data_IF_620156236912
#
_entry.id   IF_620156236912
#
_cell.length_a   1.000
_cell.length_b   1.000
_cell.length_c   1.000
_cell.angle_alpha   90.00
_cell.angle_beta   90.00
_cell.angle_gamma   90.00
#
_symmetry.space_group_name_H-M   'P 1'
#
loop_
_entity.id
_entity.type
_entity.pdbx_description
1 polymer ?
#
# COMPACT_ATOMS: atom_id res chain seq x y z
N UNK A 1 10.72 20.41 -1.10
CA UNK A 1 9.96 21.23 -2.34
C UNK A 1 8.37 21.57 -2.20
N UNK A 2 7.86 22.70 -1.92
CA UNK A 2 6.11 22.93 -1.71
C UNK A 2 5.66 22.38 -3.35
N UNK A 3 5.24 20.92 -3.63
CA UNK A 3 4.65 21.33 -4.77
C UNK A 3 3.20 21.71 -4.93
N UNK A 4 2.99 22.45 -5.55
CA UNK A 4 2.08 23.12 -6.30
C UNK A 4 1.47 24.67 -5.39
N UNK A 5 2.67 24.88 -4.24
CA UNK A 5 2.55 26.00 -3.41
C UNK A 5 1.73 25.82 -2.56
N UNK A 6 1.61 24.22 -2.31
CA UNK A 6 0.14 23.97 -1.11
C UNK A 6 -1.02 24.22 -1.69
N UNK A 7 -1.29 24.06 -3.11
CA UNK A 7 -2.76 24.25 -3.64
C UNK A 7 -3.90 23.11 -3.49
N UNK A 8 -4.70 22.77 -2.32
CA UNK A 8 -5.05 21.46 -1.96
C UNK A 8 -5.55 21.23 -3.64
N UNK A 9 -6.75 22.43 -3.91
CA UNK A 9 -7.01 21.84 -5.29
C UNK A 9 -6.60 21.51 -6.54
N UNK A 10 -5.49 22.10 -6.28
CA UNK A 10 -4.13 21.58 -7.84
C UNK A 10 -3.91 20.19 -7.52
N UNK A 11 -3.27 19.95 -6.07
CA UNK A 11 -2.92 18.14 -5.22
C UNK A 11 -3.73 17.43 -5.86
N UNK A 12 -4.96 17.82 -5.57
CA UNK A 12 -6.26 16.73 -5.37
C UNK A 12 -6.53 16.70 -7.06
N UNK A 13 -6.85 17.50 -8.13
CA UNK A 13 -7.17 17.53 -9.38
C UNK A 13 -6.10 16.89 -9.83
N UNK A 14 -4.55 17.05 -9.73
CA UNK A 14 -3.52 16.35 -10.55
C UNK A 14 -2.96 14.87 -10.38
N UNK A 15 -3.31 14.50 -8.76
CA UNK A 15 -3.30 13.37 -8.35
C UNK A 15 -4.28 12.34 -9.12
N UNK A 16 -5.65 12.91 -8.65
CA UNK A 16 -6.94 11.97 -9.39
C UNK A 16 -6.80 11.70 -10.74
N UNK A 17 -6.26 12.81 -11.89
CA UNK A 17 -6.23 13.09 -13.22
C UNK A 17 -5.26 11.95 -13.54
N UNK A 18 -4.14 12.21 -12.91
CA UNK A 18 -2.87 11.06 -13.37
C UNK A 18 -2.99 9.57 -12.99
N UNK A 19 -3.43 9.50 -12.08
CA UNK A 19 -3.81 7.88 -11.16
C UNK A 19 -5.07 6.97 -12.32
N UNK A 20 -5.81 8.13 -12.40
CA UNK A 20 -6.86 7.72 -13.34
C UNK A 20 -6.40 7.39 -15.02
N UNK A 21 -5.60 8.21 -15.50
CA UNK A 21 -5.07 8.20 -16.58
C UNK A 21 -3.73 6.79 -16.77
N UNK A 22 -3.31 6.50 -15.92
CA UNK A 22 -2.13 5.76 -16.08
C UNK A 22 -2.82 4.48 -15.62
N UNK A 23 -3.50 4.08 -15.08
CA UNK A 23 -4.73 3.20 -14.66
C UNK A 23 -5.52 2.71 -15.84
N UNK A 24 -6.18 3.62 -16.68
CA UNK A 24 -6.20 3.25 -18.06
C UNK A 24 -5.44 2.68 -19.15
N UNK A 25 -4.36 3.38 -18.76
CA UNK A 25 -3.38 2.54 -19.81
C UNK A 25 -3.07 2.03 -20.04
N UNK A 26 -2.49 1.63 -18.51
CA UNK A 26 -2.36 0.03 -18.61
C UNK A 26 -3.34 -1.42 -18.70
N UNK A 27 -4.45 -0.85 -18.31
CA UNK A 27 -5.69 -1.77 -17.59
C UNK A 27 -6.41 -1.40 -19.62
N UNK A 28 -6.02 -0.94 -20.30
CA UNK A 28 -6.85 -1.05 -21.61
C UNK A 28 -8.38 -0.67 -21.10
N UNK A 29 -8.78 -0.24 -20.26
CA UNK A 29 -10.10 -0.04 -19.69
C UNK A 29 -10.10 1.39 -19.02
N UNK A 30 -11.22 1.98 -18.34
CA UNK A 30 -11.70 2.98 -18.42
C UNK A 30 -11.47 2.83 -16.27
N UNK A 31 -10.58 3.35 -15.81
CA UNK A 31 -10.66 4.03 -14.48
C UNK A 31 -10.56 5.00 -14.09
N UNK A 32 -11.27 5.22 -13.09
CA UNK A 32 -11.59 6.96 -12.50
C UNK A 32 -11.17 6.91 -11.19
N UNK A 33 -10.27 7.49 -10.57
CA UNK A 33 -9.97 7.83 -9.50
C UNK A 33 -10.00 9.04 -8.81
N UNK A 34 -10.66 9.16 -7.45
CA UNK A 34 -10.59 10.28 -6.67
C UNK A 34 -9.06 10.69 -5.66
N UNK A 35 -9.52 12.01 -5.48
CA UNK A 35 -8.53 12.39 -4.71
C UNK A 35 -8.94 12.98 -3.76
N UNK A 36 -8.40 12.72 -2.16
CA UNK A 36 -8.53 13.72 -0.85
C UNK A 36 -7.61 13.58 0.15
N UNK A 37 -7.75 15.12 1.09
CA UNK A 37 -6.66 15.43 1.95
C UNK A 37 -7.16 15.25 3.01
N UNK A 38 -6.59 14.46 4.14
CA UNK A 38 -6.87 14.31 5.49
C UNK A 38 -5.87 15.10 6.30
N UNK A 39 -6.50 16.35 7.08
CA UNK A 39 -5.54 17.37 7.53
C UNK A 39 -5.66 16.80 9.07
N UNK A 40 -4.48 16.51 10.01
CA UNK A 40 -4.56 16.16 10.64
C UNK A 40 -3.38 17.01 11.81
N UNK A 41 -3.92 17.04 13.20
CA UNK A 41 -2.95 18.84 13.59
C UNK A 41 -1.65 17.91 14.55
N UNK A 42 -1.30 17.11 14.11
CA UNK A 42 -0.53 16.62 14.93
C UNK A 42 0.92 15.24 14.29
N UNK A 43 2.14 15.01 14.30
CA UNK A 43 2.65 13.57 13.61
C UNK A 43 2.00 12.25 14.45
N UNK A 44 1.45 12.31 15.72
CA UNK A 44 0.69 11.49 15.86
C UNK A 44 -0.24 10.82 15.76
N UNK A 45 -0.88 11.89 15.36
CA UNK A 45 -2.15 11.02 14.53
C UNK A 45 -2.45 10.71 13.38
N UNK A 46 -1.14 11.05 12.76
CA UNK A 46 -0.69 10.97 11.05
C UNK A 46 -0.31 9.24 11.31
N UNK A 47 0.71 9.11 12.05
CA UNK A 47 1.14 7.74 12.40
C UNK A 47 -0.41 6.89 12.86
N UNK A 48 -0.99 7.19 13.84
CA UNK A 48 -2.23 6.73 14.05
C UNK A 48 -2.98 6.28 12.86
N UNK A 49 -3.33 7.33 12.09
CA UNK A 49 -4.30 7.56 10.75
C UNK A 49 -3.52 6.30 9.86
N UNK A 50 -2.26 6.18 9.45
CA UNK A 50 -1.27 5.80 8.72
C UNK A 50 -1.44 4.11 9.07
N UNK A 51 -1.32 4.02 10.71
CA UNK A 51 -1.69 2.79 11.32
C UNK A 51 -2.88 1.81 10.32
N UNK A 52 -4.10 2.78 11.09
CA UNK A 52 -5.59 2.67 10.64
C UNK A 52 -5.91 1.82 9.55
N UNK A 53 -4.87 2.52 8.43
CA UNK A 53 -4.96 2.35 6.85
C UNK A 53 -4.57 1.30 6.55
N UNK A 54 -3.37 0.70 7.25
CA UNK A 54 -2.66 -0.56 7.17
C UNK A 54 -3.53 -1.66 7.48
N UNK A 55 -4.17 -1.26 8.70
CA UNK A 55 -4.88 -2.67 9.88
C UNK A 55 -5.93 -2.73 8.63
N UNK A 56 -6.71 -1.41 8.11
CA UNK A 56 -7.90 -1.55 7.23
C UNK A 56 -7.79 -2.37 5.84
N UNK A 57 -6.65 -2.45 4.73
CA UNK A 57 -6.39 -2.59 3.97
C UNK A 57 -6.19 -4.59 4.25
N UNK A 58 -5.25 -4.78 5.43
CA UNK A 58 -5.15 -6.19 5.67
C UNK A 58 -6.32 -6.98 5.92
N UNK A 59 -7.59 -6.13 6.57
CA UNK A 59 -8.73 -6.84 6.74
C UNK A 59 -9.35 -7.13 4.78
N UNK A 60 -9.53 -5.52 4.51
CA UNK A 60 -10.01 -5.44 3.16
C UNK A 60 -9.29 -7.13 2.55
N UNK A 61 -8.12 -7.06 2.33
CA UNK A 61 -7.47 -8.25 2.09
C UNK A 61 -7.70 -9.65 1.72
N UNK A 62 -7.70 -9.97 2.85
CA UNK A 62 -8.54 -11.11 3.59
C UNK A 62 -9.87 -10.75 3.33
N UNK A 63 -10.77 -10.29 3.69
CA UNK A 63 -12.50 -10.38 3.34
C UNK A 63 -12.38 -11.27 1.55
N UNK A 64 -11.51 -9.76 0.61
CA UNK A 64 -11.36 -10.05 -0.97
C UNK A 64 -10.95 -11.63 -1.34
N UNK A 65 -10.04 -12.11 -0.59
CA UNK A 65 -9.76 -13.14 -1.11
C UNK A 65 -10.61 -14.32 -1.14
N UNK A 66 -11.57 -14.33 0.47
CA UNK A 66 -12.35 -15.12 0.76
C UNK A 66 -13.63 -14.66 0.17
N UNK A 67 -14.24 -13.64 -0.69
CA UNK A 67 -14.63 -13.41 -1.69
C UNK A 67 -14.63 -14.04 -3.23
N UNK A 68 -13.52 -13.93 -3.60
CA UNK A 68 -13.18 -14.38 -4.61
C UNK A 68 -13.15 -15.79 -4.83
N UNK A 69 -12.78 -16.53 -4.01
CA UNK A 69 -12.65 -18.15 -3.84
C UNK A 69 -14.05 -18.56 -4.02
N UNK A 70 -15.55 -17.62 -2.96
CA UNK A 70 -16.48 -18.36 -3.22
C UNK A 70 -17.01 -17.66 -4.71
N UNK A 71 -16.67 -16.68 -5.30
CA UNK A 71 -17.40 -16.04 -6.56
C UNK A 71 -16.28 -17.31 -7.57
N UNK A 72 -15.56 -18.21 -7.44
CA UNK A 72 -14.87 -18.80 -7.99
C UNK A 72 -15.14 -20.49 -8.11
N UNK A 73 -16.34 -20.45 -6.93
CA UNK A 73 -16.78 -21.96 -6.86
C UNK A 73 -18.48 -21.55 -7.55
N UNK A 74 -18.32 -20.50 -7.96
CA UNK A 74 -19.97 -20.38 -8.90
C UNK A 74 -21.00 -19.88 -7.48
N UNK A 75 -20.30 -19.29 -6.43
CA UNK A 75 -21.71 -18.45 -5.76
C UNK A 75 -21.61 -17.35 -6.26
N UNK A 76 -23.16 -16.87 -6.46
CA UNK A 76 -23.50 -15.53 -6.60
C UNK A 76 -22.55 -14.44 -5.82
N UNK A 77 -22.91 -12.96 -6.63
CA UNK A 77 -21.95 -12.11 -6.07
C UNK A 77 -22.54 -11.96 -4.65
N UNK A 78 -24.14 -11.88 -4.57
CA UNK A 78 -24.70 -11.27 -3.39
C UNK A 78 -24.05 -12.48 -2.43
N UNK A 79 -24.66 -13.59 -2.71
CA UNK A 79 -24.78 -14.59 -1.71
C UNK A 79 -23.35 -14.93 -1.06
N UNK A 80 -22.16 -14.55 -1.88
CA UNK A 80 -21.18 -14.53 -1.40
C UNK A 80 -20.51 -13.08 -0.37
N UNK A 81 -21.37 -12.36 -1.02
CA UNK A 81 -20.87 -10.83 0.15
C UNK A 81 -21.88 -11.54 1.63
N UNK A 82 -22.91 -12.08 1.86
CA UNK A 82 -23.83 -12.16 2.61
C UNK A 82 -23.03 -13.68 3.42
N UNK A 83 -22.74 -14.45 2.72
CA UNK A 83 -21.73 -15.27 3.39
C UNK A 83 -20.55 -15.05 4.18
N UNK A 84 -20.29 -14.04 4.05
CA UNK A 84 -18.46 -13.12 4.79
C UNK A 84 -19.68 -12.32 5.42
N UNK A 85 -20.82 -11.79 5.83
CA UNK A 85 -21.31 -11.06 6.54
C UNK A 85 -21.31 -10.97 7.94
N UNK A 86 -20.58 -10.43 8.98
CA UNK A 86 -20.32 -10.72 10.50
C UNK A 86 -19.52 -11.87 10.98
N UNK A 87 -18.70 -12.42 9.44
CA UNK A 87 -17.75 -13.83 10.15
C UNK A 87 -16.56 -12.95 10.81
N UNK A 88 -16.20 -13.15 12.01
CA UNK A 88 -14.77 -13.24 12.73
C UNK A 88 -13.77 -13.42 11.63
N UNK A 89 -12.32 -12.42 11.84
CA UNK A 89 -11.00 -12.57 11.01
C UNK A 89 -10.68 -14.31 11.05
N UNK A 90 -10.50 -14.99 12.01
CA UNK A 90 -10.55 -16.32 12.42
C UNK A 90 -11.29 -17.18 11.24
N UNK A 91 -12.66 -16.99 11.03
CA UNK A 91 -13.61 -17.31 10.34
C UNK A 91 -13.47 -17.69 9.24
N UNK A 92 -12.55 -16.14 8.89
CA UNK A 92 -11.88 -16.28 7.19
C UNK A 92 -11.23 -16.93 6.89
N UNK A 93 -9.75 -16.85 8.02
CA UNK A 93 -9.11 -17.02 7.80
C UNK A 93 -8.82 -18.85 7.85
N UNK A 94 -9.79 -19.35 8.41
CA UNK A 94 -9.53 -21.12 8.55
C UNK A 94 -10.66 -21.06 6.96
N UNK A 95 -11.65 -20.37 6.85
CA UNK A 95 -12.17 -20.79 5.46
C UNK A 95 -11.31 -20.86 4.06
N UNK A 96 -10.19 -20.29 3.83
CA UNK A 96 -9.09 -19.99 3.11
C UNK A 96 -8.27 -21.39 3.01
N UNK A 97 -7.96 -21.39 4.58
CA UNK A 97 -6.86 -22.45 5.29
C UNK A 97 -7.39 -24.09 4.54
N UNK A 98 -8.80 -24.06 4.92
CA UNK A 98 -9.48 -25.43 3.95
C UNK A 98 -9.66 -25.40 2.55
N UNK A 99 -9.29 -24.43 1.97
CA UNK A 99 -9.11 -24.56 0.53
C UNK A 99 -7.65 -24.10 -0.01
N UNK A 100 -6.19 -24.80 1.02
CA UNK A 100 -5.08 -24.79 0.91
C UNK A 100 -4.89 -23.47 0.62
N UNK A 101 -5.26 -22.25 1.10
CA UNK A 101 -4.47 -20.78 1.32
C UNK A 101 -3.94 -20.74 2.71
N UNK A 102 -3.05 -20.67 2.60
CA UNK A 102 -2.66 -19.63 4.11
C UNK A 102 -2.31 -18.04 3.73
N UNK A 103 -3.17 -17.59 3.84
CA UNK A 103 -3.05 -15.67 3.84
C UNK A 103 -1.86 -15.19 4.99
N UNK A 104 -1.09 -15.81 5.32
CA UNK A 104 -0.37 -15.41 5.98
C UNK A 104 0.76 -15.42 5.19
N UNK A 105 1.34 -16.28 3.79
CA UNK A 105 1.80 -16.76 3.35
C UNK A 105 1.77 -16.16 1.88
N UNK A 106 0.56 -15.20 1.52
CA UNK A 106 0.36 -13.97 0.69
C UNK A 106 1.74 -12.90 0.63
N UNK A 107 1.67 -12.49 -0.42
CA UNK A 107 2.86 -11.38 -0.45
C UNK A 107 2.36 -10.12 0.54
N UNK A 108 3.29 -9.79 1.29
CA UNK A 108 2.62 -8.60 1.92
C UNK A 108 2.18 -7.53 0.93
N UNK A 109 2.63 -7.46 0.26
CA UNK A 109 1.69 -6.17 -0.76
C UNK A 109 0.40 -5.95 -1.16
N UNK A 110 0.10 -7.53 -0.99
CA UNK A 110 -1.50 -7.87 -1.49
C UNK A 110 -1.93 -7.49 0.24
N UNK A 111 -1.39 -7.51 1.28
CA UNK A 111 -2.37 -7.58 2.30
C UNK A 111 -1.98 -6.07 2.90
N UNK A 112 -1.09 -5.45 2.56
CA UNK A 112 -0.53 -3.98 3.58
C UNK A 112 -0.64 -2.50 1.74
N UNK A 113 -0.41 -3.50 0.56
CA UNK A 113 -0.01 -2.24 -0.12
C UNK A 113 1.53 -2.28 -0.46
N UNK A 114 1.89 -0.92 -0.81
CA UNK A 114 3.38 -0.37 -1.51
C UNK A 114 3.81 0.40 -0.73
N UNK A 115 4.76 0.81 0.14
CA UNK A 115 5.62 1.87 0.33
C UNK A 115 6.28 2.69 -1.11
N UNK A 116 6.08 3.94 -1.25
CA UNK A 116 7.00 4.48 -2.09
C UNK A 116 7.40 5.83 -1.73
N UNK A 117 9.07 5.80 -0.99
CA UNK A 117 9.28 6.96 -0.66
C UNK A 117 10.68 7.31 -1.00
N UNK A 118 11.31 8.53 -0.59
CA UNK A 118 12.66 8.43 -1.05
C UNK A 118 13.29 8.14 0.54
N UNK A 119 14.65 7.68 0.22
CA UNK A 119 15.48 6.74 0.99
C UNK A 119 17.09 7.29 0.67
N UNK A 120 17.63 7.09 1.63
CA UNK A 120 19.12 7.65 0.89
C UNK A 120 19.80 6.30 1.57
N UNK A 121 20.67 5.48 -0.39
CA UNK A 121 21.03 4.60 -0.60
C UNK A 121 22.29 4.61 -0.75
N UNK A 122 23.76 3.52 -0.30
CA UNK A 122 24.28 3.41 -0.29
C UNK A 122 25.06 2.38 -1.90
N UNK A 123 25.81 3.55 -2.99
CA UNK A 123 25.88 3.28 -4.36
C UNK A 123 27.53 2.84 -3.97
N UNK A 124 27.89 1.67 -4.76
CA UNK A 124 29.25 1.16 -5.33
C UNK A 124 29.06 2.10 -6.61
N UNK A 125 30.21 3.21 -6.69
CA UNK A 125 31.01 3.60 -8.29
C UNK A 125 32.30 2.79 -8.49
N UNK A 126 33.06 3.19 -9.25
CA UNK A 126 33.94 3.52 -9.64
C UNK A 126 35.11 4.45 -9.77
N UNK A 127 36.72 4.88 -9.40
CA UNK A 127 36.69 6.17 -9.60
C UNK A 127 37.90 5.37 -9.92
N UNK A 128 37.86 5.90 -11.82
CA UNK A 128 39.32 5.62 -12.76
C UNK A 128 40.34 6.28 -12.08
N UNK A 129 40.07 7.59 -11.79
CA UNK A 129 41.84 7.89 -11.38
C UNK A 129 42.43 7.34 -10.47
N UNK A 130 42.11 6.53 -9.31
CA UNK A 130 42.37 5.90 -8.73
C UNK A 130 42.56 4.22 -8.75
N UNK A 131 41.69 4.44 -9.59
CA UNK A 131 42.08 2.64 -10.11
C UNK A 131 41.55 1.60 -8.80
N UNK A 132 40.26 2.40 -8.15
CA UNK A 132 39.55 1.64 -6.89
C UNK A 132 37.81 2.22 -6.83
N UNK A 133 37.41 1.11 -6.22
CA UNK A 133 35.70 0.98 -5.99
C UNK A 133 35.31 1.94 -5.13
N UNK A 134 34.81 3.21 -4.99
CA UNK A 134 33.96 4.20 -4.36
C UNK A 134 32.90 3.82 -3.89
N UNK A 135 33.12 4.52 -2.27
CA UNK A 135 31.03 4.72 -2.69
C UNK A 135 30.76 6.00 -1.94
N UNK A 136 29.19 6.07 -2.87
CA UNK A 136 28.50 7.25 -2.61
C UNK A 136 27.15 7.13 -1.88
N UNK A 137 26.78 8.17 -1.35
CA UNK A 137 24.93 7.93 -0.94
C UNK A 137 24.14 9.00 -2.00
N UNK A 138 23.29 8.27 -2.34
CA UNK A 138 22.31 8.77 -2.94
C UNK A 138 20.70 8.96 -3.06
N UNK A 139 20.11 9.99 -2.70
CA UNK A 139 18.49 10.01 -2.60
C UNK A 139 17.68 9.46 -4.10
N UNK A 140 17.35 8.24 -3.42
CA UNK A 140 16.20 7.53 -4.47
C UNK A 140 14.81 7.10 -3.87
N UNK A 141 14.25 7.23 -5.06
CA UNK A 141 12.50 6.66 -4.60
C UNK A 141 12.54 4.94 -4.06
N UNK A 142 12.36 4.50 -2.93
CA UNK A 142 12.49 3.69 -3.05
C UNK A 142 11.11 2.31 -2.66
N UNK A 143 10.82 1.59 -3.53
CA UNK A 143 9.16 0.79 -3.89
C UNK A 143 9.63 -0.50 -2.94
N UNK A 144 9.13 -0.21 -1.54
CA UNK A 144 8.86 -1.39 -0.53
C UNK A 144 7.79 -2.14 -0.61
N UNK A 145 7.85 -3.92 -1.19
CA UNK A 145 6.56 -4.46 -1.02
C UNK A 145 6.23 -5.33 0.43
N UNK A 146 7.35 -5.04 1.27
CA UNK A 146 7.47 -5.89 2.27
C UNK A 146 7.28 -4.75 3.97
N UNK A 147 6.03 -4.35 3.43
CA UNK A 147 6.12 -3.08 4.57
C UNK A 147 5.88 -3.68 5.83
N UNK A 148 6.42 -3.60 7.01
CA UNK A 148 6.37 -3.72 8.26
C UNK A 148 4.68 -3.32 8.94
N UNK A 149 4.63 -4.26 10.25
CA UNK A 149 3.27 -4.10 11.12
C UNK A 149 4.18 -3.22 12.27
N UNK A 150 2.92 -3.31 12.85
CA UNK A 150 2.25 -2.43 14.57
C UNK A 150 3.61 -1.93 14.65
N UNK A 151 4.43 -1.90 15.79
CA UNK A 151 5.64 -1.03 16.72
C UNK A 151 6.57 0.01 14.68
N UNK A 152 6.96 -1.40 14.44
CA UNK A 152 8.34 -0.72 13.30
C UNK A 152 7.46 -0.33 11.75
N UNK A 153 6.68 -0.69 11.96
CA UNK A 153 5.53 0.59 11.14
C UNK A 153 5.72 1.58 11.20
N UNK A 154 4.38 1.72 12.99
CA UNK A 154 4.94 3.50 13.37
C UNK A 154 6.40 4.04 13.46
N UNK A 155 7.73 3.18 13.76
CA UNK A 155 8.51 3.94 13.77
C UNK A 155 9.20 4.38 12.20
N UNK A 156 8.60 3.63 11.51
CA UNK A 156 8.75 3.88 9.59
C UNK A 156 8.11 5.24 9.57
N UNK A 157 6.96 5.44 9.47
CA UNK A 157 6.22 6.50 9.45
C UNK A 157 6.45 7.88 10.19
N UNK A 158 6.96 7.51 11.55
CA UNK A 158 7.47 8.26 12.00
C UNK A 158 8.97 9.25 11.56
N UNK A 159 9.55 8.36 10.94
CA UNK A 159 10.84 8.45 10.12
C UNK A 159 10.39 9.81 9.41
N UNK A 160 9.18 9.65 8.79
CA UNK A 160 8.78 10.82 7.57
C UNK A 160 8.00 12.12 7.98
N UNK A 161 7.70 11.87 8.76
CA UNK A 161 7.00 13.46 10.03
C UNK A 161 7.98 14.05 11.21
N UNK A 162 8.81 13.59 11.42
CA UNK A 162 9.33 14.20 12.07
C UNK A 162 10.03 15.29 11.69
#
# INVERSE_FOLDING_TARGET
>A
EDSFQRKTRKIISILAGEASAFFSLQMGDLGCFDARICQLPNPKLVIDYFRWRQEDAHRNALNAHCYWLQRHQGVSPSDAQAFLSGKALSDKNELLFQHGINFNDLPNWQKRGVGVYWDIVEKQGFNPVVNQPTFTTRREIIFNKNLPLGNEYDQMIKSFVS
#
